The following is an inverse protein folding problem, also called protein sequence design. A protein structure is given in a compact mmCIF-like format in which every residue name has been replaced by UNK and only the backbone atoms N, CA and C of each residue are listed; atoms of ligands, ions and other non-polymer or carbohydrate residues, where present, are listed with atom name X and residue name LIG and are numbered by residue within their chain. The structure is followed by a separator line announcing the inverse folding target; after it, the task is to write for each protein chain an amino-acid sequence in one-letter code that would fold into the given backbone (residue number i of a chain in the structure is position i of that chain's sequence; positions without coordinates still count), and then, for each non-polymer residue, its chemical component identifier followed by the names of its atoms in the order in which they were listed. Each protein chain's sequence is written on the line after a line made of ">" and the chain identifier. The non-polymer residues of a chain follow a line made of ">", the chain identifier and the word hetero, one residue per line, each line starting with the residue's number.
data_IF_007002541768
#
_entry.id   IF_007002541768
#
_cell.length_a   1.000
_cell.length_b   1.000
_cell.length_c   1.000
_cell.angle_alpha   90.00
_cell.angle_beta   90.00
_cell.angle_gamma   90.00
#
_symmetry.space_group_name_H-M   'P 1'
#
loop_
_entity.id
_entity.type
_entity.pdbx_description
1 polymer ?
#
# COMPACT_ATOMS: atom_id res chain seq x y z
N UNK A 1 1.42 9.24 0.49
CA UNK A 1 2.16 9.13 -0.70
C UNK A 1 3.58 8.78 -0.40
N UNK A 2 4.02 7.96 -1.63
CA UNK A 2 5.79 8.40 -1.17
C UNK A 2 6.39 9.03 -2.85
N UNK A 3 7.17 10.16 -3.10
CA UNK A 3 7.86 10.83 -3.93
C UNK A 3 9.42 11.21 -3.91
N UNK A 4 9.51 11.03 -5.29
CA UNK A 4 11.29 11.59 -4.77
C UNK A 4 11.21 11.28 -6.37
N UNK A 5 12.88 11.07 -6.66
CA UNK A 5 13.50 10.98 -8.41
C UNK A 5 14.07 9.95 -8.32
N UNK A 6 14.09 9.38 -9.83
CA UNK A 6 14.71 8.32 -10.10
C UNK A 6 16.31 8.00 -9.73
N UNK A 7 16.72 7.03 -9.08
CA UNK A 7 18.02 6.58 -9.49
C UNK A 7 18.35 6.88 -7.92
N UNK A 8 17.47 7.51 -6.71
CA UNK A 8 17.58 7.74 -5.56
C UNK A 8 17.11 6.23 -4.80
N UNK A 9 17.46 5.46 -4.09
CA UNK A 9 17.88 4.32 -2.91
C UNK A 9 16.41 4.27 -2.38
N UNK A 10 15.58 5.51 -2.48
CA UNK A 10 14.61 5.84 -0.83
C UNK A 10 14.02 6.63 -1.66
N UNK A 11 12.65 6.99 -0.93
CA UNK A 11 11.39 8.12 -1.46
C UNK A 11 12.37 9.16 -0.42
N UNK A 12 12.10 10.68 -1.46
CA UNK A 12 12.49 11.66 -0.82
C UNK A 12 11.33 12.75 0.22
N UNK A 13 10.22 12.32 0.00
CA UNK A 13 9.33 12.35 0.80
C UNK A 13 8.13 11.41 0.78
N UNK A 14 7.84 11.36 1.94
CA UNK A 14 6.57 10.46 2.44
C UNK A 14 5.83 11.48 3.38
N UNK A 15 4.42 11.37 2.87
CA UNK A 15 3.50 11.82 3.71
C UNK A 15 1.93 11.45 3.60
N UNK A 16 1.03 11.48 4.70
CA UNK A 16 -0.39 11.32 4.85
C UNK A 16 -0.73 11.42 3.19
N UNK A 17 -1.84 10.65 2.80
CA UNK A 17 -2.81 10.86 1.47
C UNK A 17 -3.64 11.42 1.95
N UNK A 18 -3.51 12.74 2.65
CA UNK A 18 -5.43 13.58 3.44
C UNK A 18 -4.71 14.70 3.12
N UNK A 19 -6.47 15.01 2.65
CA UNK A 19 -6.39 16.94 2.49
C UNK A 19 -7.75 17.20 3.80
N UNK A 20 -7.09 18.26 3.99
CA UNK A 20 -8.09 19.55 5.87
C UNK A 20 -8.75 20.00 5.03
N UNK A 21 -9.91 19.93 5.04
CA UNK A 21 -11.04 21.69 4.93
C UNK A 21 -11.37 22.01 6.12
N UNK A 22 -11.02 23.59 5.79
CA UNK A 22 -11.48 24.43 7.08
C UNK A 22 -13.03 24.23 7.12
N UNK A 23 -13.43 23.63 8.32
CA UNK A 23 -14.89 23.39 9.53
C UNK A 23 -15.40 24.74 8.95
N UNK A 24 -16.72 25.08 8.64
CA UNK A 24 -17.20 25.83 9.00
C UNK A 24 -17.26 26.68 10.77
N UNK A 25 -17.28 28.11 10.42
CA UNK A 25 -17.10 28.69 11.44
C UNK A 25 -15.97 28.95 12.23
N UNK A 26 -14.85 28.19 11.81
CA UNK A 26 -13.03 28.47 12.36
C UNK A 26 -12.98 29.75 11.25
N UNK A 27 -12.24 31.03 12.48
CA UNK A 27 -12.39 32.15 12.44
C UNK A 27 -11.08 32.24 11.12
N UNK A 28 -10.83 33.14 10.22
CA UNK A 28 -10.02 33.07 9.44
C UNK A 28 -8.36 33.43 10.06
N UNK A 29 -7.93 34.22 10.76
CA UNK A 29 -6.86 34.45 11.80
C UNK A 29 -6.09 33.32 11.98
N UNK A 30 -7.12 31.86 12.44
CA UNK A 30 -6.50 30.96 13.01
C UNK A 30 -5.93 29.84 11.59
N UNK A 31 -5.77 29.85 10.61
CA UNK A 31 -5.93 29.13 8.99
C UNK A 31 -5.91 30.45 7.87
N UNK A 32 -4.52 30.63 7.63
CA UNK A 32 -4.11 31.30 6.57
C UNK A 32 -4.80 30.13 5.16
N UNK A 33 -4.47 29.08 4.98
CA UNK A 33 -5.02 28.54 4.07
C UNK A 33 -6.33 27.79 4.12
N UNK A 34 -7.49 27.91 2.65
CA UNK A 34 -8.38 27.17 2.82
C UNK A 34 -8.21 25.46 3.07
N UNK A 35 -7.02 24.84 2.64
CA UNK A 35 -7.11 23.76 2.66
C UNK A 35 -5.36 23.34 2.73
N UNK A 36 -5.48 22.00 3.26
CA UNK A 36 -4.14 21.49 3.95
C UNK A 36 -3.58 20.22 3.59
N UNK A 37 -2.36 19.76 2.92
CA UNK A 37 -2.36 18.43 2.82
C UNK A 37 -1.51 18.29 3.79
N UNK A 38 -1.20 16.67 3.90
CA UNK A 38 -0.55 15.54 4.53
C UNK A 38 -0.26 16.09 6.14
N UNK A 39 0.85 15.80 6.89
CA UNK A 39 1.19 16.20 8.17
C UNK A 39 0.77 17.64 8.76
N UNK A 40 0.76 18.33 7.55
CA UNK A 40 -0.05 19.76 7.61
C UNK A 40 -1.81 20.03 8.12
N UNK A 41 -1.97 18.97 7.16
CA UNK A 41 -3.71 18.60 7.66
C UNK A 41 -3.75 17.53 9.32
N UNK A 42 -3.10 16.82 9.15
CA UNK A 42 -3.22 16.05 10.36
C UNK A 42 -2.85 16.78 11.59
N UNK A 43 -1.38 18.00 11.59
CA UNK A 43 -1.13 18.10 12.93
C UNK A 43 -2.43 19.81 13.23
N UNK A 44 -3.30 19.94 12.04
CA UNK A 44 -4.35 20.53 12.50
C UNK A 44 -6.02 20.32 12.34
N UNK A 45 -5.74 19.01 12.80
CA UNK A 45 -7.03 17.31 12.49
C UNK A 45 -8.20 18.31 13.50
N UNK A 46 -7.93 19.22 14.33
CA UNK A 46 -8.89 19.46 15.48
C UNK A 46 -9.82 21.18 14.53
N UNK A 47 -8.89 21.24 13.94
CA UNK A 47 -9.87 22.34 13.18
C UNK A 47 -9.71 22.43 11.85
N UNK A 48 -10.01 21.16 11.06
CA UNK A 48 -10.24 20.83 9.79
C UNK A 48 -10.96 19.58 9.70
N UNK A 49 -11.79 19.48 8.42
CA UNK A 49 -12.19 18.08 8.27
C UNK A 49 -11.37 17.27 7.58
N UNK A 50 -11.05 16.61 7.64
CA UNK A 50 -9.75 15.08 6.91
C UNK A 50 -10.60 14.46 5.90
N UNK A 51 -10.29 14.75 4.90
CA UNK A 51 -10.30 13.64 3.69
C UNK A 51 -9.33 12.92 3.08
N UNK A 52 -9.41 11.72 3.05
CA UNK A 52 -9.27 10.55 2.09
C UNK A 52 -9.26 10.20 0.91
N UNK A 53 -8.87 10.97 -0.46
CA UNK A 53 -8.96 11.15 -1.80
C UNK A 53 -9.31 9.56 -2.69
N UNK A 54 -8.22 8.55 -1.56
CA UNK A 54 -7.80 6.93 -2.04
C UNK A 54 -8.41 6.62 -1.22
N UNK A 55 -9.43 5.51 -1.99
CA UNK A 55 -10.29 4.64 -0.94
C UNK A 55 -10.07 3.03 -2.06
N UNK A 56 -9.68 1.84 -0.72
CA UNK A 56 -9.08 0.73 -1.42
C UNK A 56 -8.20 0.72 -2.49
N UNK A 57 -7.15 1.64 -2.87
CA UNK A 57 -6.45 1.49 -4.01
C UNK A 57 -6.79 2.55 -5.10
N UNK A 58 -8.08 3.04 -4.84
CA UNK A 58 -8.80 3.66 -5.58
C UNK A 58 -8.72 5.07 -5.76
N UNK A 59 -8.51 6.02 -6.92
CA UNK A 59 -9.26 7.50 -6.67
C UNK A 59 -10.25 7.78 -6.38
N UNK A 60 -11.30 8.01 -5.09
CA UNK A 60 -12.48 8.43 -5.37
C UNK A 60 -12.72 10.12 -5.27
N UNK A 61 -12.50 10.67 -5.04
CA UNK A 61 -12.43 12.17 -5.13
C UNK A 61 -11.07 12.76 -5.77
N UNK A 62 -11.23 13.48 -7.08
CA UNK A 62 -10.09 13.70 -8.43
C UNK A 62 -9.83 15.07 -7.71
N UNK A 63 -10.36 16.03 -7.14
CA UNK A 63 -10.06 17.68 -6.77
C UNK A 63 -9.44 17.53 -5.29
N UNK A 64 -9.63 16.82 -4.73
CA UNK A 64 -8.68 16.40 -3.35
C UNK A 64 -7.27 15.47 -3.79
N UNK A 65 -7.24 14.37 -4.70
CA UNK A 65 -5.99 14.00 -5.56
C UNK A 65 -5.49 15.18 -5.93
N UNK A 66 -5.86 15.98 -6.86
CA UNK A 66 -4.85 17.09 -7.44
C UNK A 66 -4.20 18.01 -6.75
N UNK A 67 -4.87 18.21 -5.66
CA UNK A 67 -4.46 19.08 -4.33
C UNK A 67 -3.13 18.15 -4.19
N UNK A 68 -2.88 17.03 -3.83
CA UNK A 68 -2.04 16.14 -3.26
C UNK A 68 -0.86 16.08 -4.66
N UNK A 69 -1.26 15.82 -5.27
CA UNK A 69 -0.11 15.90 -6.35
C UNK A 69 0.48 17.32 -6.59
N UNK A 70 -0.61 18.50 -6.58
CA UNK A 70 0.15 19.71 -6.08
C UNK A 70 1.45 19.94 -5.30
N UNK A 71 0.30 19.79 -4.10
CA UNK A 71 1.56 19.55 -2.72
C UNK A 71 3.13 18.44 -3.20
N UNK A 72 3.08 17.31 -3.48
CA UNK A 72 3.88 16.84 -3.86
C UNK A 72 5.04 17.37 -4.70
N UNK A 73 4.74 18.38 -6.04
CA UNK A 73 5.59 18.49 -7.12
C UNK A 73 6.32 19.79 -6.46
N UNK A 74 5.33 20.79 -5.57
CA UNK A 74 5.42 22.14 -5.50
C UNK A 74 6.18 22.30 -4.09
N UNK A 75 5.50 21.57 -3.36
CA UNK A 75 6.32 21.91 -1.48
C UNK A 75 7.24 20.31 -1.13
N UNK A 76 6.86 19.97 -1.39
CA UNK A 76 7.60 18.14 -1.10
C UNK A 76 9.13 18.01 -1.93
N UNK A 77 8.67 17.67 -2.97
CA UNK A 77 10.14 18.09 -4.12
C UNK A 77 10.46 19.02 -4.59
N UNK A 78 9.52 20.57 -4.70
CA UNK A 78 9.88 21.79 -5.04
C UNK A 78 10.46 21.90 -6.71
N UNK A 79 10.18 21.35 -7.14
CA UNK A 79 10.29 21.12 -8.57
C UNK A 79 8.53 21.70 -9.43
N UNK A 80 9.27 22.34 -10.79
CA UNK A 80 8.04 22.43 -11.76
C UNK A 80 7.82 20.75 -12.30
N UNK A 81 6.24 20.66 -12.83
CA UNK A 81 6.43 19.08 -13.06
C UNK A 81 6.50 19.30 -15.01
N UNK A 82 6.52 20.56 -15.06
CA UNK A 82 6.41 20.31 -16.52
C UNK A 82 7.76 20.67 -17.32
N UNK A 83 9.12 20.04 -15.92
CA UNK A 83 10.38 20.10 -16.66
C UNK A 83 10.80 18.66 -16.32
N UNK A 84 9.80 17.94 -15.86
CA UNK A 84 9.91 16.47 -15.75
C UNK A 84 8.96 15.32 -15.69
N UNK A 85 9.55 14.28 -16.84
CA UNK A 85 8.38 13.21 -16.91
C UNK A 85 8.28 12.34 -15.72
N UNK A 86 7.02 12.16 -15.44
CA UNK A 86 6.62 11.30 -14.36
C UNK A 86 6.06 9.84 -14.15
N UNK A 87 6.40 8.92 -13.54
CA UNK A 87 6.43 7.79 -13.96
C UNK A 87 4.88 8.05 -12.44
N UNK A 88 3.76 7.27 -12.40
CA UNK A 88 2.56 7.42 -11.46
C UNK A 88 2.52 5.43 -11.13
N UNK A 89 2.00 5.44 -10.21
CA UNK A 89 1.82 3.84 -9.63
C UNK A 89 0.60 3.69 -9.71
N UNK A 90 -0.19 2.79 -10.27
CA UNK A 90 -1.36 2.35 -9.63
C UNK A 90 -1.74 0.63 -9.54
N UNK A 91 -3.13 0.70 -8.54
CA UNK A 91 -3.24 -0.72 -7.97
C UNK A 91 -3.58 -1.81 -9.50
N UNK A 92 -3.32 -3.06 -9.46
CA UNK A 92 -3.66 -4.02 -10.62
C UNK A 92 -5.33 -4.16 -10.52
N UNK A 93 -5.56 -4.17 -11.85
CA UNK A 93 -7.07 -4.17 -12.22
C UNK A 93 -7.74 -2.66 -12.08
N UNK A 94 -6.87 -1.62 -12.11
CA UNK A 94 -7.65 -0.18 -11.79
C UNK A 94 -8.54 -0.31 -13.60
N UNK A 95 -9.89 0.58 -12.63
CA UNK A 95 -10.99 1.11 -13.72
C UNK A 95 -10.38 1.50 -15.10
N UNK A 96 -10.57 1.49 -16.41
CA UNK A 96 -9.61 1.95 -17.31
C UNK A 96 -10.10 4.04 -17.43
N UNK A 97 -11.25 3.82 -16.88
CA UNK A 97 -11.92 5.56 -16.68
C UNK A 97 -10.76 6.22 -15.62
N UNK A 98 -10.44 5.59 -14.82
CA UNK A 98 -9.48 6.07 -13.84
C UNK A 98 -8.30 6.35 -14.02
N UNK A 99 -7.72 5.43 -14.45
CA UNK A 99 -6.36 5.39 -15.58
C UNK A 99 -6.44 6.94 -16.55
N UNK A 100 -7.22 6.98 -17.32
CA UNK A 100 -7.45 8.00 -18.16
C UNK A 100 -7.19 8.87 -17.44
N UNK A 101 -8.20 9.03 -16.19
CA UNK A 101 -8.51 10.53 -15.66
C UNK A 101 -7.15 10.97 -15.00
N UNK A 102 -6.47 10.26 -14.17
CA UNK A 102 -5.22 10.66 -13.92
C UNK A 102 -4.17 10.85 -14.89
N UNK A 103 -3.80 10.39 -15.91
CA UNK A 103 -3.41 10.18 -17.55
C UNK A 103 -3.74 12.12 -17.67
N UNK A 104 -4.73 12.29 -18.11
CA UNK A 104 -5.41 13.73 -18.21
C UNK A 104 -4.81 14.46 -17.57
N UNK A 105 -5.08 14.47 -16.09
CA UNK A 105 -4.22 15.44 -15.30
C UNK A 105 -3.11 15.75 -15.39
N UNK A 106 -2.16 14.51 -15.46
CA UNK A 106 -0.50 14.70 -15.49
C UNK A 106 -0.69 16.13 -16.71
N UNK A 107 -1.42 15.53 -18.11
CA UNK A 107 -0.92 16.74 -18.98
C UNK A 107 -1.43 17.73 -19.15
N UNK A 108 -3.10 17.84 -18.69
CA UNK A 108 -3.67 18.83 -18.76
C UNK A 108 -3.83 19.86 -18.16
N UNK A 109 -3.64 19.59 -16.33
CA UNK A 109 -3.05 20.28 -15.40
C UNK A 109 -1.90 20.78 -14.83
N UNK A 110 -1.06 19.80 -15.00
CA UNK A 110 0.41 19.82 -14.66
C UNK A 110 1.21 19.94 -15.81
N UNK A 111 0.84 19.57 -16.87
CA UNK A 111 1.95 20.15 -18.22
C UNK A 111 2.84 18.78 -18.08
N UNK A 112 2.84 17.87 -17.23
CA UNK A 112 4.21 16.99 -17.74
C UNK A 112 4.58 16.83 -19.23
N UNK A 113 5.95 16.89 -18.99
CA UNK A 113 6.36 16.52 -20.78
C UNK A 113 6.42 15.27 -21.28
N UNK A 114 6.07 14.05 -20.27
CA UNK A 114 6.23 12.29 -20.74
C UNK A 114 5.44 12.25 -19.20
N UNK A 115 4.17 11.08 -19.49
CA UNK A 115 4.50 10.17 -18.29
C UNK A 115 4.14 8.83 -18.16
N UNK A 116 4.77 7.74 -17.36
CA UNK A 116 4.07 6.42 -17.47
C UNK A 116 3.74 5.90 -16.31
N UNK A 117 2.40 4.55 -16.77
CA UNK A 117 1.70 4.61 -15.54
C UNK A 117 2.36 2.97 -15.48
N UNK A 118 2.90 2.64 -14.04
CA UNK A 118 3.10 1.30 -13.88
C UNK A 118 2.00 0.73 -12.45
N UNK A 119 1.70 -0.64 -12.25
CA UNK A 119 1.34 -1.62 -11.61
C UNK A 119 1.91 -1.89 -10.24
N UNK A 120 1.90 -1.18 -9.63
CA UNK A 120 2.01 -1.03 -8.16
C UNK A 120 3.23 -2.59 -7.84
N UNK A 121 2.48 -3.64 -7.46
CA UNK A 121 3.17 -4.95 -7.07
C UNK A 121 3.98 -5.52 -8.53
N UNK A 122 4.18 -5.25 -9.52
CA UNK A 122 5.11 -5.50 -10.50
C UNK A 122 6.22 -4.66 -10.44
N UNK A 123 6.81 -3.25 -9.72
CA UNK A 123 7.45 -2.50 -9.35
C UNK A 123 7.90 -3.41 -8.12
N UNK A 124 7.03 -3.65 -7.32
CA UNK A 124 7.91 -4.45 -5.68
C UNK A 124 8.32 -5.96 -5.89
N UNK A 125 8.15 -6.76 -7.37
CA UNK A 125 8.89 -8.11 -7.74
C UNK A 125 9.67 -7.54 -8.17
N UNK A 126 9.95 -6.09 -9.15
CA UNK A 126 11.20 -6.00 -9.93
C UNK A 126 12.25 -5.12 -8.63
N UNK A 127 11.55 -4.54 -7.58
CA UNK A 127 12.58 -3.89 -6.44
C UNK A 127 13.68 -5.18 -5.94
N UNK A 128 12.96 -6.53 -5.92
CA UNK A 128 13.63 -7.44 -5.88
C UNK A 128 14.60 -8.30 -6.55
N UNK A 129 14.67 -7.90 -7.75
CA UNK A 129 15.40 -8.73 -9.03
C UNK A 129 14.98 -9.03 -9.01
N UNK A 130 13.82 -9.54 -9.44
CA UNK A 130 12.77 -10.59 -10.19
C UNK A 130 11.66 -10.02 -11.01
N UNK A 131 11.84 -11.03 -12.09
CA UNK A 131 10.54 -10.77 -12.91
C UNK A 131 9.35 -11.76 -13.39
N UNK A 132 9.90 -12.97 -12.52
CA UNK A 132 8.45 -14.11 -11.94
C UNK A 132 8.49 -14.17 -10.19
N UNK A 133 6.79 -14.58 -10.35
CA UNK A 133 6.96 -14.32 -8.60
C UNK A 133 5.61 -14.30 -8.48
N UNK A 134 5.20 -14.03 -7.11
CA UNK A 134 3.65 -13.80 -6.62
C UNK A 134 4.04 -12.28 -5.67
N UNK A 135 3.53 -11.40 -6.04
CA UNK A 135 4.04 -9.71 -5.24
C UNK A 135 2.43 -9.97 -4.05
N UNK A 136 2.57 -10.22 -3.05
CA UNK A 136 1.80 -9.46 -1.79
C UNK A 136 2.19 -8.79 -0.83
N UNK A 137 1.18 -8.16 -1.51
CA UNK A 137 1.45 -6.29 -1.52
C UNK A 137 0.09 -6.11 0.23
N UNK A 138 0.63 -5.99 1.39
CA UNK A 138 -0.54 -4.97 2.11
C UNK A 138 -0.23 -3.90 2.38
N UNK A 139 -1.36 -2.81 2.04
CA UNK A 139 -0.66 -1.31 2.24
C UNK A 139 -1.75 -1.00 3.36
N UNK A 140 -2.36 0.24 3.22
CA UNK A 140 -2.86 0.91 4.88
C UNK A 140 -4.45 0.22 4.66
N UNK A 141 -5.13 0.00 3.19
CA UNK A 141 -6.76 -0.66 2.94
C UNK A 141 -6.99 -1.45 2.04
N UNK A 142 -6.02 -2.24 1.29
CA UNK A 142 -5.90 -3.28 0.23
C UNK A 142 -4.91 -4.04 0.74
N UNK A 143 -5.40 -5.23 0.38
CA UNK A 143 -4.11 -6.35 0.00
C UNK A 143 -4.74 -6.90 -0.80
N UNK A 144 -3.42 -6.81 -2.07
CA UNK A 144 -3.49 -7.50 -3.65
C UNK A 144 -2.07 -8.73 -3.49
N UNK A 145 -2.84 -9.71 -4.16
CA UNK A 145 -2.06 -10.97 -4.42
C UNK A 145 -1.69 -10.68 -5.87
N UNK A 146 -0.48 -10.48 -6.44
CA UNK A 146 -0.22 -10.31 -7.84
C UNK A 146 0.38 -11.78 -8.66
N UNK A 147 0.40 -12.43 -9.36
CA UNK A 147 1.45 -13.19 -9.74
C UNK A 147 1.76 -12.53 -10.91
N UNK A 148 2.78 -12.46 -11.27
CA UNK A 148 3.74 -12.15 -12.17
C UNK A 148 4.55 -12.83 -13.18
N UNK A 149 4.65 -12.81 -14.70
CA UNK A 149 5.32 -13.33 -14.91
C UNK A 149 6.43 -12.55 -16.31
N UNK A 150 7.77 -12.91 -16.19
CA UNK A 150 8.30 -12.25 -16.97
C UNK A 150 8.02 -10.22 -17.32
N UNK A 151 8.02 -9.67 -16.36
CA UNK A 151 7.75 -8.34 -15.94
C UNK A 151 6.25 -8.01 -16.18
N UNK A 152 5.34 -8.76 -16.49
CA UNK A 152 3.56 -8.57 -16.83
C UNK A 152 2.67 -9.68 -15.64
N UNK A 153 2.17 -8.28 -14.88
CA UNK A 153 1.00 -9.50 -13.72
C UNK A 153 0.04 -10.12 -14.99
N UNK A 154 -0.21 -11.28 -14.68
CA UNK A 154 -1.16 -11.99 -14.75
C UNK A 154 -2.92 -12.22 -13.96
N UNK A 155 -3.59 -11.09 -14.93
CA UNK A 155 -4.62 -10.80 -14.51
C UNK A 155 -5.49 -11.14 -13.91
N UNK A 156 -6.01 -12.63 -14.90
CA UNK A 156 -6.82 -13.33 -14.18
C UNK A 156 -6.62 -13.89 -13.09
N UNK A 157 -5.27 -14.16 -12.45
CA UNK A 157 -5.45 -15.11 -11.27
C UNK A 157 -4.77 -13.75 -10.12
N UNK A 158 -4.85 -12.47 -10.56
CA UNK A 158 -5.03 -11.25 -9.29
C UNK A 158 -6.15 -12.29 -8.06
N UNK A 159 -5.35 -11.73 -6.60
CA UNK A 159 -6.35 -11.93 -5.46
C UNK A 159 -6.66 -10.30 -5.09
N UNK A 160 -7.47 -9.78 -4.94
CA UNK A 160 -7.69 -9.02 -3.97
C UNK A 160 -8.42 -9.04 -2.45
N UNK A 161 -8.31 -8.32 -1.57
CA UNK A 161 -8.97 -8.20 -0.64
C UNK A 161 -8.67 -7.24 0.08
N UNK A 162 -9.83 -6.83 0.45
CA UNK A 162 -10.75 -5.12 1.03
C UNK A 162 -9.94 -5.50 2.77
N UNK A 163 -9.04 -5.59 2.78
CA UNK A 163 -8.02 -5.50 4.32
C UNK A 163 -6.75 -4.92 4.31
N UNK A 164 -6.80 -3.82 5.00
CA UNK A 164 -5.10 -3.80 5.24
C UNK A 164 -4.76 -3.41 6.93
N UNK A 165 -3.74 -2.01 6.56
CA UNK A 165 -3.30 -1.48 8.04
C UNK A 165 -4.35 -0.70 8.72
N UNK A 166 -5.06 0.13 8.42
CA UNK A 166 -6.11 0.67 8.46
C UNK A 166 -7.61 0.08 9.11
N UNK A 167 -7.80 -1.16 8.92
CA UNK A 167 -8.65 -2.11 9.17
C UNK A 167 -8.18 -3.03 10.32
N UNK A 168 -6.64 -3.03 10.44
CA UNK A 168 -6.28 -3.84 11.23
C UNK A 168 -5.73 -2.67 12.63
N UNK A 169 -6.06 -1.15 12.66
CA UNK A 169 -6.33 -0.40 13.46
C UNK A 169 -7.27 -0.17 14.15
N UNK A 170 -8.49 -0.14 13.17
CA UNK A 170 -9.82 -0.34 13.91
C UNK A 170 -10.15 -1.65 14.23
N UNK A 171 -9.58 -2.97 14.28
CA UNK A 171 -9.67 -3.89 14.77
C UNK A 171 -8.72 -3.78 16.54
N UNK A 172 -7.55 -2.98 15.92
CA UNK A 172 -7.23 -3.18 17.87
C UNK A 172 -8.06 -2.25 18.70
N UNK A 173 -8.43 -1.01 17.96
CA UNK A 173 -8.79 -0.09 18.94
C UNK A 173 -10.16 -0.88 19.39
N UNK A 174 -10.73 -1.65 18.74
CA UNK A 174 -12.14 -2.03 19.26
C UNK A 174 -11.41 -2.78 20.19
N UNK A 175 -10.61 -3.99 20.54
CA UNK A 175 -9.57 -4.78 21.29
C UNK A 175 -9.45 -4.38 21.88
N UNK A 176 -9.37 -2.55 22.46
CA UNK A 176 -8.99 -2.07 23.32
C UNK A 176 -9.83 -1.32 24.14
N UNK A 177 -11.11 -1.00 23.43
CA UNK A 177 -12.08 -0.43 23.98
C UNK A 177 -13.00 -1.62 24.85
N UNK A 178 -12.24 -2.77 24.24
CA UNK A 178 -13.55 -4.14 25.05
C UNK A 178 -12.74 -4.12 26.31
N UNK A 179 -11.24 -3.61 26.97
CA UNK A 179 -10.16 -3.65 27.77
C UNK A 179 -11.10 -2.85 29.23
N UNK A 180 -11.35 -1.91 28.38
CA UNK A 180 -11.79 -0.17 28.83
C UNK A 180 -11.04 0.61 28.78
N UNK A 181 -10.16 0.70 27.51
CA UNK A 181 -9.74 1.89 27.07
C UNK A 181 -10.42 2.81 26.09
N UNK A 182 -10.88 3.89 26.45
CA UNK A 182 -11.61 4.84 25.09
C UNK A 182 -10.51 5.48 24.65
N UNK A 183 -10.81 5.48 23.25
CA UNK A 183 -10.57 5.83 21.85
C UNK A 183 -11.42 6.71 21.01
N UNK A 184 -11.76 7.90 21.19
CA UNK A 184 -13.38 8.35 20.80
C UNK A 184 -12.51 9.23 19.31
N UNK A 185 -11.24 9.45 19.61
CA UNK A 185 -11.21 10.99 18.39
C UNK A 185 -10.00 10.44 17.66
N UNK A 186 -9.90 10.96 16.30
CA UNK A 186 -8.92 11.00 15.94
C UNK A 186 -8.06 10.96 15.56
N UNK A 187 -7.55 11.91 16.60
CA UNK A 187 -6.09 11.68 17.22
C UNK A 187 -5.48 10.59 18.25
N UNK A 188 -6.77 10.35 18.79
CA UNK A 188 -6.48 8.72 19.52
C UNK A 188 -6.47 7.55 18.86
N UNK A 189 -6.82 7.85 17.61
CA UNK A 189 -6.57 6.58 16.61
C UNK A 189 -4.71 6.34 16.09
N UNK A 190 -4.48 7.37 15.64
CA UNK A 190 -2.98 7.87 15.55
C UNK A 190 -1.76 6.85 16.33
N UNK A 191 -2.80 6.89 17.94
CA UNK A 191 -1.54 6.53 18.96
C UNK A 191 -1.95 4.51 18.94
N UNK A 192 -3.33 4.34 18.83
CA UNK A 192 -3.61 3.45 18.36
C UNK A 192 -2.62 2.65 17.21
N UNK A 193 -2.54 3.35 15.70
CA UNK A 193 -2.07 2.88 14.63
C UNK A 193 -0.24 2.62 15.37
N UNK A 194 0.29 3.69 15.61
CA UNK A 194 1.84 3.54 16.66
C UNK A 194 1.82 2.46 17.21
N UNK A 195 1.08 2.45 18.14
CA UNK A 195 1.17 0.99 18.75
C UNK A 195 0.98 -0.08 18.33
N UNK A 196 0.29 -0.52 17.22
CA UNK A 196 0.20 -1.35 16.18
C UNK A 196 1.53 -1.71 15.63
N UNK A 197 2.07 -0.31 14.94
CA UNK A 197 3.68 -0.44 14.29
C UNK A 197 4.17 -1.09 15.06
N UNK A 198 4.57 -0.07 16.23
CA UNK A 198 5.65 -0.35 17.35
C UNK A 198 5.94 -2.47 18.46
N UNK A 199 4.60 -2.59 18.35
CA UNK A 199 4.08 -3.46 19.73
C UNK A 199 3.63 -4.89 19.06
N UNK A 200 3.22 -5.03 18.01
CA UNK A 200 2.47 -5.95 17.33
C UNK A 200 3.34 -7.08 16.69
N UNK A 201 2.86 -8.34 16.44
CA UNK A 201 3.86 -9.44 15.58
C UNK A 201 2.71 -10.50 15.07
N UNK A 202 3.14 -11.34 14.24
CA UNK A 202 2.95 -12.46 13.64
C UNK A 202 3.18 -13.57 14.38
N UNK A 203 2.62 -14.03 15.35
CA UNK A 203 2.55 -15.23 16.17
C UNK A 203 2.47 -16.88 14.59
N UNK A 204 3.83 -17.27 15.25
CA UNK A 204 3.86 -19.15 13.84
C UNK A 204 2.91 -19.85 14.17
N UNK A 205 2.65 -20.26 15.43
CA UNK A 205 1.09 -20.79 15.62
C UNK A 205 0.06 -20.01 16.99
N UNK A 206 -0.67 -19.50 16.21
CA UNK A 206 -1.70 -18.59 16.68
C UNK A 206 -1.99 -19.05 17.74
N UNK A 207 -2.88 -20.71 17.95
CA UNK A 207 -3.39 -21.04 18.74
C UNK A 207 -2.19 -21.90 19.85
N UNK A 208 -1.46 -21.99 20.07
CA UNK A 208 -0.07 -22.65 20.84
C UNK A 208 -0.11 -21.11 21.44
N UNK A 209 0.38 -19.77 20.81
CA UNK A 209 0.14 -18.57 21.66
C UNK A 209 -0.77 -18.10 22.49
N UNK A 210 -2.05 -17.93 22.27
CA UNK A 210 -3.27 -17.99 23.04
C UNK A 210 -3.22 -18.85 24.43
N UNK A 211 -2.31 -20.01 24.17
CA UNK A 211 -2.67 -20.54 25.14
C UNK A 211 -0.80 -20.30 26.42
N UNK A 212 -0.34 -19.41 26.04
CA UNK A 212 0.82 -19.42 26.76
C UNK A 212 0.26 -18.25 27.58
N UNK A 213 0.68 -19.19 28.90
CA UNK A 213 0.25 -17.88 30.39
C UNK A 213 0.79 -16.35 30.12
N UNK A 214 -0.40 -15.58 30.71
CA UNK A 214 -0.21 -14.31 30.87
C UNK A 214 1.06 -13.67 31.68
N UNK A 215 1.56 -14.71 31.98
CA UNK A 215 2.88 -13.94 32.45
C UNK A 215 3.78 -13.60 31.57
N UNK A 216 3.45 -13.64 30.22
CA UNK A 216 4.10 -13.13 28.87
C UNK A 216 4.18 -11.18 29.61
N UNK A 217 4.91 -10.52 29.54
CA UNK A 217 5.10 -9.10 30.13
C UNK A 217 4.28 -8.17 29.39
N UNK A 218 2.84 -7.90 30.28
CA UNK A 218 1.99 -7.02 29.52
C UNK A 218 3.13 -5.87 29.38
N UNK A 219 3.23 -5.11 27.98
CA UNK A 219 3.72 -3.97 27.78
C UNK A 219 3.06 -2.88 28.10
N UNK A 220 3.49 -1.89 28.90
CA UNK A 220 2.74 -0.78 29.08
C UNK A 220 3.41 0.58 28.38
N UNK A 221 2.99 1.19 27.76
CA UNK A 221 2.98 1.91 26.54
C UNK A 221 2.10 3.29 26.71
N UNK A 222 3.03 4.48 28.03
CA UNK A 222 2.86 5.44 28.94
C UNK A 222 1.77 4.76 30.04
N UNK A 223 -0.17 5.28 28.93
CA UNK A 223 -1.17 4.93 29.68
C UNK A 223 -1.86 3.64 29.40
N UNK A 224 -0.98 2.85 28.34
CA UNK A 224 -1.79 1.63 27.73
C UNK A 224 -1.11 0.23 27.90
N UNK A 225 -1.54 -0.30 28.48
CA UNK A 225 -1.54 -1.91 28.73
C UNK A 225 -1.37 -2.44 27.63
N UNK A 226 -0.37 -3.21 26.89
CA UNK A 226 -0.75 -4.43 25.63
C UNK A 226 -0.82 -6.03 26.30
N UNK A 227 -1.59 -6.71 25.89
CA UNK A 227 -1.99 -7.94 26.20
C UNK A 227 -1.56 -9.07 24.42
N UNK A 228 -2.60 -9.67 24.86
CA UNK A 228 -2.70 -10.71 23.54
C UNK A 228 -2.95 -10.02 22.46
N UNK A 229 -3.65 -8.74 22.33
CA UNK A 229 -3.81 -7.69 21.07
C UNK A 229 -2.06 -7.51 20.14
N UNK A 230 -1.18 -7.82 20.51
CA UNK A 230 0.25 -7.92 19.86
C UNK A 230 -0.35 -8.89 18.72
N UNK A 231 -0.42 -9.91 19.30
CA UNK A 231 -0.80 -10.97 18.28
C UNK A 231 -1.70 -11.35 17.73
N UNK A 232 -2.78 -11.21 18.32
CA UNK A 232 -4.14 -11.20 17.73
C UNK A 232 -4.53 -10.38 16.51
N UNK A 233 -3.86 -9.05 17.13
CA UNK A 233 -4.58 -7.74 15.72
C UNK A 233 -3.93 -8.22 14.45
N UNK A 234 -2.68 -8.58 13.83
CA UNK A 234 -2.48 -9.38 12.87
C UNK A 234 -3.20 -10.15 12.34
N UNK A 235 -3.25 -11.27 13.24
CA UNK A 235 -3.96 -12.41 12.70
C UNK A 235 -4.70 -12.12 11.58
N UNK A 236 -5.38 -11.31 12.02
CA UNK A 236 -6.62 -10.88 10.76
C UNK A 236 -6.64 -10.97 9.37
N UNK A 237 -5.40 -10.87 9.39
CA UNK A 237 -4.49 -11.23 8.14
C UNK A 237 -4.64 -12.88 7.37
N UNK A 238 -4.41 -13.73 8.44
CA UNK A 238 -4.91 -14.96 8.38
C UNK A 238 -6.02 -15.58 8.60
N UNK A 239 -6.82 -14.58 9.93
CA UNK A 239 -8.11 -15.61 9.57
C UNK A 239 -8.94 -14.05 10.06
N UNK A 240 -9.57 -13.76 8.66
CA UNK A 240 -10.61 -12.66 8.46
C UNK A 240 -11.73 -12.20 8.93
N UNK A 241 -12.23 -13.74 9.98
CA UNK A 241 -12.72 -13.86 10.29
C UNK A 241 -13.57 -13.14 12.42
N UNK A 242 -11.79 -12.90 12.29
CA UNK A 242 -12.05 -12.47 13.84
C UNK A 242 -12.18 -10.93 13.67
N UNK A 243 -12.67 -10.24 12.62
CA UNK A 243 -13.42 -9.12 12.07
C UNK A 243 -14.32 -8.73 11.48
N UNK A 244 -15.55 -10.36 11.84
CA UNK A 244 -16.66 -10.74 11.31
C UNK A 244 -16.71 -10.87 9.83
N UNK A 245 -15.15 -10.80 9.08
CA UNK A 245 -15.20 -10.97 7.39
C UNK A 245 -15.25 -12.47 7.18
N UNK A 246 -16.28 -12.72 5.91
CA UNK A 246 -16.03 -14.19 5.54
C UNK A 246 -14.80 -14.15 4.44
N UNK A 247 -14.18 -13.32 4.21
CA UNK A 247 -12.94 -13.72 3.01
C UNK A 247 -12.12 -14.41 3.81
N UNK A 248 -10.86 -14.95 2.72
CA UNK A 248 -9.99 -15.63 3.25
C UNK A 248 -8.81 -14.98 3.58
N UNK A 249 -8.45 -15.21 4.05
CA UNK A 249 -6.64 -15.03 4.54
C UNK A 249 -5.78 -14.77 3.61
N UNK A 250 -4.82 -14.09 3.83
CA UNK A 250 -3.68 -13.66 2.84
C UNK A 250 -2.96 -15.33 2.02
N UNK A 251 -2.65 -16.02 2.95
CA UNK A 251 -2.34 -17.57 2.84
C UNK A 251 -3.22 -18.53 1.54
N UNK A 252 -4.70 -18.23 2.03
CA UNK A 252 -5.49 -18.86 0.86
C UNK A 252 -5.46 -17.93 -0.31
N UNK A 253 -5.75 -16.96 0.05
CA UNK A 253 -5.53 -15.93 -1.33
C UNK A 253 -4.40 -16.42 -2.32
N UNK A 254 -2.89 -16.18 -1.46
CA UNK A 254 -1.76 -16.58 -2.33
C UNK A 254 -1.92 -17.82 -2.96
N UNK A 255 -2.34 -19.03 -2.49
CA UNK A 255 -2.42 -20.32 -2.92
C UNK A 255 -3.77 -20.46 -4.01
N UNK A 256 -4.68 -19.61 -3.94
CA UNK A 256 -5.66 -19.59 -5.06
C UNK A 256 -4.91 -19.15 -6.48
N UNK A 257 -4.13 -17.92 -5.96
CA UNK A 257 -3.71 -17.07 -7.02
C UNK A 257 -2.75 -18.10 -7.71
N UNK A 258 -2.29 -18.77 -6.81
CA UNK A 258 -0.67 -19.32 -7.75
C UNK A 258 -1.79 -20.66 -8.56
N UNK A 259 -2.53 -21.16 -8.11
CA UNK A 259 -3.44 -22.08 -8.49
C UNK A 259 -4.30 -21.70 -10.26
N UNK A 260 -4.74 -20.49 -10.28
CA UNK A 260 -5.31 -19.76 -11.30
C UNK A 260 -4.34 -19.80 -12.25
N UNK A 261 -3.02 -19.98 -12.10
CA UNK A 261 -1.72 -19.37 -12.77
C UNK A 261 -1.37 -21.12 -13.54
N UNK A 262 -1.06 -21.15 -15.25
CA UNK A 262 -0.59 -22.54 -15.37
C UNK A 262 0.23 -23.14 -14.73
N UNK A 263 0.33 -24.62 -14.92
CA UNK A 263 0.61 -25.86 -14.08
C UNK A 263 2.40 -25.78 -13.99
N UNK A 264 2.73 -25.00 -15.53
CA UNK A 264 4.67 -25.07 -15.73
C UNK A 264 5.06 -23.53 -14.55
N UNK A 265 4.15 -22.60 -14.18
CA UNK A 265 4.81 -21.58 -13.97
C UNK A 265 4.58 -21.69 -12.10
N UNK A 266 3.38 -22.61 -11.82
CA UNK A 266 3.40 -22.83 -10.09
C UNK A 266 4.81 -22.64 -9.23
N UNK A 267 5.72 -23.62 -10.09
CA UNK A 267 7.16 -23.91 -9.00
C UNK A 267 7.65 -22.70 -9.13
N UNK A 268 7.88 -21.53 -10.00
CA UNK A 268 9.04 -20.22 -10.00
C UNK A 268 7.88 -19.80 -9.06
N UNK A 269 6.62 -19.52 -9.24
CA UNK A 269 5.39 -19.00 -8.24
C UNK A 269 5.69 -18.85 -6.58
N UNK A 270 5.81 -20.37 -6.57
CA UNK A 270 5.85 -20.86 -5.46
C UNK A 270 7.77 -19.76 -4.45
N UNK A 271 8.62 -20.32 -5.14
CA UNK A 271 9.90 -19.98 -4.75
C UNK A 271 9.92 -18.26 -5.39
N UNK A 272 8.93 -17.64 -5.24
CA UNK A 272 9.21 -16.13 -5.84
C UNK A 272 7.97 -15.68 -5.05
N UNK A 273 7.58 -15.91 -3.55
CA UNK A 273 6.63 -15.02 -2.81
C UNK A 273 7.03 -14.08 -2.14
N UNK A 274 6.96 -12.87 -2.87
CA UNK A 274 7.36 -11.47 -2.35
C UNK A 274 6.66 -10.48 -1.39
N UNK A 275 6.84 -10.22 -0.25
CA UNK A 275 6.09 -9.39 0.57
C UNK A 275 6.16 -7.94 0.27
N UNK A 276 5.36 -7.03 -0.14
CA UNK A 276 5.52 -5.50 -0.15
C UNK A 276 4.17 -4.87 0.91
N UNK A 277 4.55 -3.54 1.23
CA UNK A 277 3.67 -3.03 1.70
C UNK A 277 4.08 -2.64 3.43
N UNK A 278 3.20 -1.44 3.52
CA UNK A 278 3.54 -1.06 4.90
C UNK A 278 3.51 -2.72 6.18
N UNK A 279 2.39 -3.19 5.87
CA UNK A 279 1.66 -3.82 6.51
C UNK A 279 2.09 -5.64 6.87
N UNK A 280 2.74 -5.55 5.51
CA UNK A 280 3.96 -6.56 5.54
C UNK A 280 5.07 -6.50 6.82
N UNK A 281 4.94 -5.62 7.41
CA UNK A 281 6.32 -4.91 8.52
C UNK A 281 6.34 -5.64 9.66
N UNK A 282 4.87 -6.71 9.88
CA UNK A 282 4.87 -7.02 11.35
C UNK A 282 6.11 -8.25 11.72
N UNK A 283 6.63 -8.40 12.18
CA UNK A 283 7.84 -9.87 12.87
C UNK A 283 6.91 -11.04 12.48
N UNK A 284 7.70 -11.82 12.40
CA UNK A 284 7.27 -13.46 12.24
C UNK A 284 6.36 -13.37 10.69
N UNK A 285 5.73 -12.72 10.20
CA UNK A 285 4.79 -12.62 9.31
C UNK A 285 5.72 -13.70 7.88
N UNK A 286 7.02 -13.47 7.75
CA UNK A 286 7.59 -14.39 6.37
C UNK A 286 7.63 -15.49 7.49
N UNK A 287 8.06 -16.30 8.16
CA UNK A 287 7.92 -17.40 8.85
C UNK A 287 6.43 -17.81 9.07
N UNK A 288 5.59 -17.48 9.30
CA UNK A 288 4.15 -17.68 9.25
C UNK A 288 3.26 -18.57 7.76
N UNK A 289 3.72 -17.10 7.04
CA UNK A 289 3.21 -17.32 5.75
C UNK A 289 3.86 -18.89 4.91
N UNK A 290 5.37 -18.48 5.30
CA UNK A 290 6.60 -19.90 4.70
C UNK A 290 5.40 -21.21 5.25
N UNK A 291 5.29 -20.87 6.64
CA UNK A 291 4.64 -22.36 7.25
C UNK A 291 3.48 -22.86 6.42
N UNK A 292 2.64 -21.74 6.51
CA UNK A 292 1.14 -21.85 5.57
C UNK A 292 1.62 -22.33 4.33
N UNK A 293 1.87 -21.69 3.43
CA UNK A 293 2.09 -21.91 1.94
C UNK A 293 3.09 -23.36 2.00
N UNK A 294 3.49 -23.76 2.81
CA UNK A 294 4.46 -25.19 3.04
C UNK A 294 3.40 -26.13 2.80
N UNK A 295 2.45 -25.97 4.12
CA UNK A 295 1.19 -26.73 3.93
C UNK A 295 0.31 -27.04 2.70
N UNK A 296 0.10 -25.57 1.74
CA UNK A 296 -0.82 -25.98 0.93
C UNK A 296 -0.22 -26.11 -0.22
N UNK A 297 1.16 -26.18 -0.42
CA UNK A 297 1.91 -26.59 -0.96
C UNK A 297 2.39 -28.25 -1.28
N UNK A 298 2.66 -29.09 -2.63
CA UNK A 298 2.83 -30.17 -2.59
C UNK A 298 4.10 -30.58 -2.36
N UNK A 299 5.07 -31.61 -1.48
CA UNK A 299 5.98 -31.49 -1.37
C UNK A 299 7.32 -31.39 -1.58
N UNK A 300 7.14 -31.48 -3.42
CA UNK A 300 8.28 -31.16 -3.95
C UNK A 300 8.33 -29.70 -4.26
N UNK A 301 7.44 -28.98 -3.67
CA UNK A 301 7.11 -27.30 -4.30
C UNK A 301 8.61 -26.80 -3.06
N UNK A 302 9.78 -26.37 -3.51
CA UNK A 302 9.93 -25.10 -2.86
C UNK A 302 9.53 -23.81 -2.18
N UNK A 303 8.77 -23.92 -1.09
CA UNK A 303 8.23 -22.53 -0.81
C UNK A 303 9.53 -21.68 -1.06
N UNK A 304 9.66 -20.46 -1.11
CA UNK A 304 10.18 -19.18 -0.57
C UNK A 304 9.52 -17.90 -0.75
N UNK A 305 9.78 -17.66 0.41
CA UNK A 305 8.83 -16.23 0.97
C UNK A 305 10.22 -15.62 0.78
N UNK A 306 9.70 -14.04 0.65
CA UNK A 306 10.87 -12.74 0.05
C UNK A 306 10.25 -12.04 1.58
N UNK A 307 10.56 -11.00 1.73
CA UNK A 307 10.77 -9.70 2.83
C UNK A 307 11.63 -8.96 2.93
N UNK A 308 11.70 -8.36 1.95
CA UNK A 308 13.11 -7.44 1.75
C UNK A 308 12.77 -5.64 3.14
N UNK A 309 14.02 -5.87 3.66
CA UNK A 309 14.02 -4.67 4.75
C UNK A 309 13.24 -3.76 4.72
N UNK A 310 13.31 -3.06 3.48
CA UNK A 310 12.61 -1.80 2.65
C UNK A 310 11.63 -2.06 2.13
N UNK A 311 11.12 -3.33 2.51
CA UNK A 311 9.67 -3.46 1.55
C UNK A 311 8.24 -3.01 1.89
N UNK A 312 8.39 -2.22 3.00
CA UNK A 312 7.48 -0.62 2.85
C UNK A 312 7.24 0.11 1.96
N UNK A 313 8.59 0.25 1.31
CA UNK A 313 9.07 1.11 0.22
C UNK A 313 8.99 0.67 -1.65
N UNK A 314 8.70 -0.85 -1.79
CA UNK A 314 9.47 -1.35 -2.47
C UNK A 314 8.93 -1.32 -4.12
N UNK A 315 7.33 -0.94 -3.88
CA UNK A 315 7.02 -0.56 -5.19
C UNK A 315 7.63 1.00 -5.57
N UNK A 316 7.85 2.02 -4.87
CA UNK A 316 9.13 3.07 -4.85
C UNK A 316 10.03 2.75 -5.57
N UNK A 317 10.94 1.82 -5.19
CA UNK A 317 12.14 1.40 -4.97
C UNK A 317 12.11 0.86 -6.78
N UNK A 318 11.31 -0.04 -6.99
CA UNK A 318 10.85 -0.64 -8.35
C UNK A 318 10.99 0.52 -9.46
N UNK A 319 9.85 1.59 -9.00
CA UNK A 319 9.63 2.49 -9.98
C UNK A 319 11.15 3.62 -10.31
N UNK A 320 11.82 3.96 -9.11
CA UNK A 320 13.32 4.44 -9.14
C UNK A 320 14.05 3.87 -10.24
N UNK A 321 14.41 2.43 -9.82
CA UNK A 321 15.10 1.37 -10.90
C UNK A 321 14.77 1.77 -11.95
N UNK A 322 13.06 1.14 -12.16
CA UNK A 322 13.00 1.77 -13.52
C UNK A 322 12.65 2.63 -14.52
N UNK A 323 12.35 3.62 -13.75
CA UNK A 323 12.94 4.97 -14.48
C UNK A 323 14.29 5.51 -14.98
N UNK A 324 15.34 5.19 -13.79
CA UNK A 324 16.12 5.08 -14.38
C UNK A 324 16.98 4.22 -15.29
N UNK A 325 16.36 3.40 -16.23
CA UNK A 325 16.82 2.25 -17.31
C UNK A 325 16.60 3.72 -18.76
N UNK A 326 17.88 3.89 -19.57
CA UNK A 326 18.53 4.75 -20.92
C UNK A 326 17.00 4.02 -21.20
N UNK A 327 16.38 3.21 -21.71
CA UNK A 327 15.50 2.95 -22.35
C UNK A 327 14.30 3.28 -21.86
N UNK A 328 13.90 3.92 -20.39
CA UNK A 328 12.54 4.41 -19.86
C UNK A 328 11.67 4.73 -20.77
N UNK A 329 12.21 6.46 -21.28
CA UNK A 329 11.56 7.19 -22.18
C UNK A 329 11.15 6.84 -23.03
N UNK A 330 11.35 5.40 -23.77
CA UNK A 330 10.50 4.78 -25.19
C UNK A 330 9.87 3.88 -24.47
N UNK A 331 9.33 4.02 -23.11
CA UNK A 331 8.18 3.10 -22.63
C UNK A 331 7.10 4.32 -22.07
N UNK A 332 7.57 5.58 -22.08
CA UNK A 332 6.67 6.57 -21.61
C UNK A 332 5.67 7.01 -22.84
N UNK A 333 4.39 7.44 -22.12
CA UNK A 333 3.41 8.24 -23.01
C UNK A 333 4.09 10.06 -23.39
N UNK A 334 4.56 10.03 -24.40
CA UNK A 334 5.16 11.56 -24.48
C UNK A 334 3.50 12.55 -24.64
N UNK A 335 3.65 13.95 -24.57
CA UNK A 335 3.09 15.22 -24.53
C UNK A 335 1.99 14.78 -25.88
N UNK A 336 2.94 14.76 -27.30
CA UNK A 336 2.58 14.20 -28.67
C UNK A 336 1.65 13.92 -29.04
N UNK A 337 2.08 11.98 -28.35
CA UNK A 337 1.34 11.11 -28.40
C UNK A 337 0.00 11.21 -27.37
N UNK A 338 0.00 12.05 -26.67
CA UNK A 338 -1.31 12.43 -26.13
C UNK A 338 -2.39 13.17 -26.51
N UNK A 339 -1.33 14.52 -27.21
CA UNK A 339 -2.32 15.58 -27.84
C UNK A 339 -2.92 14.92 -28.99
N UNK A 340 -2.58 13.61 -29.78
CA UNK A 340 -2.81 13.03 -31.17
C UNK A 340 -4.44 12.33 -30.54
N UNK A 341 -4.11 11.48 -29.73
CA UNK A 341 -4.82 9.79 -29.36
C UNK A 341 -5.62 10.41 -27.81
N UNK A 342 -5.32 11.62 -27.10
CA UNK A 342 -6.18 11.44 -25.68
C UNK A 342 -5.46 10.40 -24.74
N UNK A 343 -6.03 10.68 -23.49
CA UNK A 343 -6.33 9.75 -22.34
C UNK A 343 -6.04 8.87 -22.74
N UNK A 344 -6.90 7.52 -23.64
CA UNK A 344 -7.21 6.38 -23.63
C UNK A 344 -5.32 5.93 -24.32
N UNK A 345 -4.45 6.88 -24.71
CA UNK A 345 -3.14 5.55 -24.94
C UNK A 345 -2.32 5.18 -23.88
N UNK A 346 -2.82 5.29 -22.72
CA UNK A 346 -2.28 4.92 -21.23
C UNK A 346 -2.46 3.36 -21.42
N UNK A 347 -3.62 2.86 -22.35
CA UNK A 347 -4.32 1.39 -21.86
C UNK A 347 -3.13 1.09 -23.72
N UNK A 348 -2.24 1.68 -24.42
CA UNK A 348 -1.61 1.41 -25.50
C UNK A 348 0.01 0.85 -25.33
N UNK A 349 0.19 1.95 -24.11
CA UNK A 349 1.61 1.88 -24.00
C UNK A 349 2.12 1.65 -22.59
N UNK A 350 1.09 1.49 -21.55
CA UNK A 350 1.26 0.91 -20.28
C UNK A 350 0.81 -0.78 -19.85
N UNK A 351 -0.22 -0.97 -20.59
CA UNK A 351 -1.09 -2.22 -20.45
C UNK A 351 -1.26 -3.31 -21.77
#
# INVERSE_FOLDING_TARGET
>A
MKAGFAGDDGPRSIFSSVVGHRREGVVHDMLKKDCYVGDEAESKRGLLHLKYPIRRGYVEDWEDMEKIWHHTFYNELRVAPEDHPVLLTEAPLNPKEKRERMTLLMFETFSVPEAYVAVQSVLSLYSSGRSIGVAVEIGDELTQIVPVYEGSAISHAVGRLDLGGRDLTDYMMKMLTERGYSFTTTAEREIVRDLKEKRTYVALDFDEEMRKPSSSPHVPEGAVTLGNERFRCPEVLFRPSFMGSEADGIQECTFHSIMKCEVGLRKDLYGNIVFAGGSTMFPGIEDRMKKEMEVFGAPQMNVKVIAPPERKYSSWIGGSILASQPSFHQCCISKEDYEEIGPAIVHRICF
#
